data_IF_741753973941
#
_entry.id   IF_741753973941
#
_cell.length_a   1.000
_cell.length_b   1.000
_cell.length_c   1.000
_cell.angle_alpha   90.00
_cell.angle_beta   90.00
_cell.angle_gamma   90.00
#
_symmetry.space_group_name_H-M   'P 1'
#
loop_
_entity.id
_entity.type
_entity.pdbx_description
1 polymer ?
#
# COMPACT_ATOMS: atom_id res chain seq x y z
N UNK A 1 8.83 15.03 -8.61
CA UNK A 1 9.27 13.87 -7.78
C UNK A 1 8.03 12.74 -7.81
N UNK A 2 8.33 11.47 -8.21
CA UNK A 2 6.98 9.99 -8.20
C UNK A 2 7.00 9.75 -7.32
N UNK A 3 6.06 8.89 -6.35
CA UNK A 3 6.10 8.06 -5.40
C UNK A 3 4.80 7.24 -5.27
N UNK A 4 4.87 6.20 -5.34
CA UNK A 4 3.59 5.34 -4.73
C UNK A 4 2.83 5.77 -3.79
N UNK A 5 1.26 5.99 -3.45
CA UNK A 5 0.40 6.61 -2.63
C UNK A 5 1.15 6.10 -1.20
N UNK A 6 0.35 6.40 -0.12
CA UNK A 6 0.54 5.96 1.17
C UNK A 6 -0.42 5.22 1.37
N UNK A 7 -0.19 4.05 1.51
CA UNK A 7 -0.59 2.94 2.00
C UNK A 7 -0.88 1.64 3.13
N UNK A 8 -1.88 0.86 3.17
CA UNK A 8 -1.18 -0.01 3.69
C UNK A 8 -2.41 -1.33 2.72
N UNK A 9 -2.28 -2.33 3.46
CA UNK A 9 -2.53 -3.81 2.98
C UNK A 9 -3.37 -4.63 4.13
N UNK A 10 -4.47 -5.00 3.88
CA UNK A 10 -4.90 -5.84 5.17
C UNK A 10 -4.69 -7.35 4.92
N UNK A 11 -4.25 -7.55 3.85
CA UNK A 11 -3.98 -9.16 3.46
C UNK A 11 -2.37 -9.36 3.12
N UNK A 12 -2.01 -8.69 1.83
CA UNK A 12 -0.55 -9.15 1.26
C UNK A 12 0.49 -8.32 2.06
N UNK A 13 1.51 -8.83 2.26
CA UNK A 13 2.51 -8.56 3.26
C UNK A 13 3.63 -7.89 2.04
N UNK A 14 4.66 -6.89 2.25
CA UNK A 14 5.25 -6.29 1.52
C UNK A 14 6.84 -5.72 2.04
N UNK A 15 7.91 -6.17 1.55
CA UNK A 15 9.51 -5.85 1.83
C UNK A 15 10.14 -5.35 0.87
N UNK A 16 10.40 -3.81 0.68
CA UNK A 16 11.93 -3.54 0.10
C UNK A 16 13.13 -3.69 0.60
N UNK A 17 13.91 -3.86 -0.41
CA UNK A 17 15.50 -3.40 -0.21
C UNK A 17 16.21 -2.43 -1.13
N UNK A 18 16.23 -1.83 -0.12
CA UNK A 18 17.12 -0.69 -1.09
C UNK A 18 18.42 -0.84 -1.67
N UNK A 19 18.64 -0.93 -2.87
CA UNK A 19 19.73 -0.90 -3.92
C UNK A 19 20.43 -0.45 -4.07
N UNK A 20 20.09 1.00 -4.47
CA UNK A 20 21.07 2.32 -4.38
C UNK A 20 20.36 3.79 -4.20
N UNK A 21 21.02 4.14 -3.63
CA UNK A 21 20.31 5.95 -3.99
C UNK A 21 19.89 6.38 -2.03
N UNK A 22 19.32 7.35 -1.91
CA UNK A 22 18.51 7.88 -0.84
C UNK A 22 17.43 8.40 -0.87
N UNK A 23 17.04 7.93 0.01
CA UNK A 23 14.95 8.23 0.29
C UNK A 23 14.78 8.57 1.57
N UNK A 24 13.01 8.68 1.90
CA UNK A 24 12.32 8.63 3.03
C UNK A 24 11.28 7.61 3.22
N UNK A 25 11.40 6.54 3.95
CA UNK A 25 10.07 6.04 4.61
C UNK A 25 9.61 6.55 5.59
N UNK A 26 7.90 7.16 4.52
CA UNK A 26 7.01 7.21 5.84
C UNK A 26 6.23 6.08 5.91
N UNK A 27 6.65 6.09 7.26
CA UNK A 27 5.49 4.57 7.86
C UNK A 27 4.80 5.57 9.24
N UNK A 28 3.29 4.87 8.75
CA UNK A 28 2.45 5.86 10.08
C UNK A 28 2.62 7.19 10.29
N UNK A 29 2.94 7.10 11.30
CA UNK A 29 3.33 8.80 11.81
C UNK A 29 4.36 9.21 11.61
N UNK A 30 5.62 8.72 11.48
CA UNK A 30 7.21 8.66 11.56
C UNK A 30 8.31 8.73 10.10
N UNK A 31 8.78 9.33 9.99
CA UNK A 31 9.75 9.61 9.06
C UNK A 31 11.29 8.66 9.38
N UNK A 32 11.76 7.95 7.94
CA UNK A 32 13.21 7.47 8.27
C UNK A 32 13.71 7.81 7.28
N UNK A 33 14.63 7.70 7.09
CA UNK A 33 16.01 8.30 6.50
C UNK A 33 16.54 6.48 5.53
N UNK A 34 16.16 6.77 4.55
CA UNK A 34 16.71 5.25 3.86
C UNK A 34 17.84 5.12 2.89
N UNK A 35 18.88 4.85 3.42
CA UNK A 35 19.97 4.69 2.22
C UNK A 35 19.97 2.92 2.04
N UNK A 36 21.41 2.64 0.93
CA UNK A 36 21.79 1.49 0.22
C UNK A 36 21.63 0.48 1.78
N UNK A 37 20.92 -0.68 0.98
CA UNK A 37 21.34 -1.71 2.01
C UNK A 37 20.27 -2.11 3.23
N UNK A 38 19.13 -1.00 3.54
CA UNK A 38 18.32 -1.06 4.32
C UNK A 38 17.32 -1.83 3.43
N UNK A 39 16.59 -2.31 4.67
CA UNK A 39 15.23 -3.92 3.94
C UNK A 39 14.12 -2.82 5.21
N UNK A 40 13.05 -2.88 4.61
CA UNK A 40 11.92 -2.60 5.20
C UNK A 40 10.82 -3.25 5.56
N UNK A 41 10.12 -3.69 6.50
CA UNK A 41 9.25 -4.95 5.95
C UNK A 41 8.16 -3.82 6.83
N UNK A 42 7.16 -4.63 5.51
CA UNK A 42 5.78 -3.67 6.11
C UNK A 42 4.62 -5.18 6.11
N UNK A 43 4.85 -5.13 7.18
CA UNK A 43 3.55 -6.23 7.83
C UNK A 43 1.75 -5.79 7.42
N UNK A 44 0.67 -6.56 7.29
CA UNK A 44 -0.52 -6.27 7.38
C UNK A 44 -0.98 -5.57 8.12
N UNK A 45 -1.89 -4.98 7.90
CA UNK A 45 -2.80 -3.94 9.49
C UNK A 45 -3.65 -3.00 8.90
N UNK A 46 -3.94 -1.79 9.27
CA UNK A 46 -4.91 -1.11 9.37
C UNK A 46 -4.18 0.43 8.86
N UNK A 47 -4.70 1.16 8.97
CA UNK A 47 -3.64 2.68 8.43
C UNK A 47 -2.80 3.31 9.33
N UNK A 48 -2.63 2.64 10.37
CA UNK A 48 -1.37 2.73 11.41
C UNK A 48 -0.19 2.30 10.49
N UNK A 49 -0.13 1.29 10.23
CA UNK A 49 1.12 0.48 9.31
C UNK A 49 1.02 1.53 8.06
N UNK A 50 0.59 2.32 7.25
CA UNK A 50 0.88 2.40 6.09
C UNK A 50 2.13 3.12 5.95
N UNK A 51 2.49 2.80 4.61
CA UNK A 51 3.96 3.28 4.15
C UNK A 51 3.89 4.08 2.76
N UNK A 52 5.10 4.68 2.36
CA UNK A 52 5.43 5.53 1.55
C UNK A 52 7.17 5.24 1.78
N UNK A 53 7.73 5.25 0.18
CA UNK A 53 8.83 5.55 -0.04
C UNK A 53 9.13 6.60 -0.62
N UNK A 54 9.50 7.76 -0.48
CA UNK A 54 9.52 9.26 -1.12
C UNK A 54 11.41 9.23 -1.45
N UNK A 55 11.33 8.83 -2.82
CA UNK A 55 12.72 9.58 -3.34
C UNK A 55 12.64 11.52 -3.25
N UNK A 56 13.43 12.19 -2.21
CA UNK A 56 13.55 13.49 -2.17
C UNK A 56 14.91 14.16 -2.25
N UNK A 57 15.79 12.93 -2.93
CA UNK A 57 16.88 13.02 -3.43
C UNK A 57 17.00 13.88 -5.12
N UNK A 58 17.89 14.25 -5.05
CA UNK A 58 18.43 14.53 -6.74
C UNK A 58 18.65 13.19 -7.67
N UNK A 59 19.20 12.28 -7.11
CA UNK A 59 19.41 11.09 -7.49
C UNK A 59 18.48 10.18 -7.69
N UNK A 60 18.59 8.94 -8.73
CA UNK A 60 17.78 7.72 -8.37
C UNK A 60 17.19 6.87 -7.38
N UNK A 61 16.72 6.50 -6.85
CA UNK A 61 16.36 5.47 -5.79
C UNK A 61 16.00 4.29 -6.49
N UNK A 62 16.94 3.30 -6.19
CA UNK A 62 16.92 2.14 -6.76
C UNK A 62 16.40 0.82 -5.69
N UNK A 63 15.28 0.41 -5.32
CA UNK A 63 15.11 -0.73 -4.66
C UNK A 63 13.90 -1.61 -5.55
N UNK A 64 14.46 -3.08 -4.89
CA UNK A 64 13.57 -4.35 -5.07
C UNK A 64 12.23 -4.43 -4.10
N UNK A 65 10.99 -4.37 -4.98
CA UNK A 65 9.87 -4.43 -3.99
C UNK A 65 9.24 -6.23 -4.05
N UNK A 66 9.06 -6.39 -2.78
CA UNK A 66 8.32 -8.14 -2.74
C UNK A 66 7.32 -8.21 -2.13
N UNK A 67 6.58 -8.87 -2.44
CA UNK A 67 5.03 -8.86 -1.63
C UNK A 67 4.45 -10.49 -2.24
N UNK A 68 3.36 -10.84 -0.71
CA UNK A 68 3.06 -11.90 -0.94
C UNK A 68 1.83 -12.28 -1.91
N UNK A 69 1.47 -13.01 -3.06
CA UNK A 69 0.49 -13.01 -3.93
C UNK A 69 -0.92 -13.89 -3.43
N UNK A 70 -1.53 -13.42 -3.14
CA UNK A 70 -2.93 -13.83 -2.48
C UNK A 70 -4.22 -13.29 -3.19
N UNK A 71 -4.83 -13.92 -2.75
CA UNK A 71 -6.07 -13.86 -3.93
C UNK A 71 -7.27 -12.71 -3.93
N UNK A 72 -7.10 -12.33 -3.04
CA UNK A 72 -7.61 -10.90 -2.39
C UNK A 72 -7.12 -10.06 -1.42
N UNK A 73 -7.10 -8.38 -1.60
CA UNK A 73 -6.63 -7.87 -0.97
C UNK A 73 -7.56 -6.55 -0.58
N UNK A 74 -7.23 -5.57 0.55
CA UNK A 74 -8.11 -4.83 1.05
C UNK A 74 -6.62 -3.85 1.37
N UNK A 75 -6.15 -2.56 0.23
CA UNK A 75 -5.68 -1.50 0.60
C UNK A 75 -6.28 -0.51 1.00
N UNK A 76 -5.67 0.56 1.89
CA UNK A 76 -6.47 1.59 2.32
C UNK A 76 -5.35 3.00 1.57
N UNK A 77 -5.37 3.77 1.46
CA UNK A 77 -5.32 5.00 1.06
C UNK A 77 -5.54 6.47 1.80
N UNK A 78 -4.97 5.98 3.37
CA UNK A 78 -4.97 7.26 3.77
C UNK A 78 -5.19 8.93 3.21
N UNK A 79 -4.41 9.02 3.44
CA UNK A 79 -4.10 11.01 2.51
C UNK A 79 -5.46 11.31 1.67
N UNK A 80 -6.24 9.94 0.99
CA UNK A 80 -7.39 10.22 0.05
C UNK A 80 -8.61 9.26 0.42
N UNK A 81 -8.21 9.28 1.53
CA UNK A 81 -9.48 8.35 2.20
C UNK A 81 -10.26 7.71 1.16
N UNK A 82 -9.36 6.84 0.38
CA UNK A 82 -9.64 5.50 -0.33
C UNK A 82 -9.67 4.40 0.15
N UNK A 83 -10.08 3.37 -0.24
CA UNK A 83 -9.82 1.54 -0.41
C UNK A 83 -9.82 1.52 -1.33
N UNK A 84 -9.25 0.56 -1.90
CA UNK A 84 -9.14 -0.21 -3.03
C UNK A 84 -9.19 -1.40 -2.46
N UNK A 85 -10.85 -2.33 -3.15
CA UNK A 85 -10.75 -4.15 -3.31
C UNK A 85 -11.00 -4.53 -3.97
N UNK A 86 -9.48 -6.01 -4.42
CA UNK A 86 -9.70 -6.13 -5.16
C UNK A 86 -9.96 -7.92 -4.86
N UNK A 87 -9.55 -8.92 -5.54
CA UNK A 87 -9.90 -10.39 -5.79
C UNK A 87 -10.29 -11.22 -6.84
N UNK A 88 -9.58 -12.66 -6.72
CA UNK A 88 -9.70 -13.04 -7.85
C UNK A 88 -10.54 -14.44 -7.68
N UNK A 89 -11.34 -14.45 -8.24
CA UNK A 89 -12.49 -15.94 -7.71
C UNK A 89 -11.49 -16.88 -8.53
N UNK A 90 -12.21 -18.34 -8.28
CA UNK A 90 -11.57 -19.58 -8.56
C UNK A 90 -11.82 -19.72 -10.11
N UNK A 91 -12.66 -18.95 -10.60
CA UNK A 91 -12.71 -19.08 -12.04
C UNK A 91 -11.80 -18.14 -12.89
N UNK A 92 -11.49 -17.46 -12.32
CA UNK A 92 -9.93 -15.70 -12.32
C UNK A 92 -11.25 -15.12 -12.64
N UNK A 93 -12.40 -14.90 -12.64
CA UNK A 93 -13.19 -13.70 -12.40
C UNK A 93 -12.66 -12.46 -11.61
N UNK A 94 -12.57 -11.51 -11.99
CA UNK A 94 -11.65 -9.70 -11.46
C UNK A 94 -12.29 -9.16 -10.94
N UNK A 95 -12.68 -9.15 -9.23
CA UNK A 95 -13.33 -7.99 -8.75
C UNK A 95 -11.82 -6.43 -8.69
N UNK A 96 -12.26 -5.38 -8.98
CA UNK A 96 -11.67 -4.21 -8.83
C UNK A 96 -12.30 -3.42 -8.67
N UNK A 97 -12.19 -2.55 -7.43
CA UNK A 97 -13.08 -1.28 -6.93
C UNK A 97 -12.27 -0.54 -6.11
N UNK A 98 -12.78 0.38 -6.62
CA UNK A 98 -11.92 1.75 -5.78
C UNK A 98 -12.88 2.59 -5.36
N UNK A 99 -13.00 3.13 -3.46
CA UNK A 99 -14.31 3.90 -3.13
C UNK A 99 -13.83 4.38 -2.21
N UNK A 100 -14.48 5.72 -1.75
CA UNK A 100 -14.01 6.35 -0.98
C UNK A 100 -14.48 5.55 0.55
N UNK A 101 -13.73 5.50 1.66
CA UNK A 101 -13.97 5.45 2.85
C UNK A 101 -15.22 5.46 3.60
N UNK A 102 -15.80 6.54 3.25
CA UNK A 102 -17.40 7.65 3.84
C UNK A 102 -18.04 6.87 3.20
N UNK A 103 -17.99 6.40 2.04
CA UNK A 103 -19.26 5.63 1.29
C UNK A 103 -19.54 4.26 1.79
N UNK A 104 -20.49 4.38 2.66
CA UNK A 104 -20.64 3.25 3.27
C UNK A 104 -22.14 3.55 3.54
N UNK A 105 -22.86 1.93 2.39
CA UNK A 105 -24.14 1.66 2.28
C UNK A 105 -25.20 0.76 3.31
N UNK A 106 -25.95 1.01 3.71
CA UNK A 106 -26.99 0.20 4.32
C UNK A 106 -26.80 -1.52 3.71
N UNK A 107 -27.02 -2.62 4.53
CA UNK A 107 -26.93 -3.48 4.04
C UNK A 107 -28.14 -3.98 3.54
N UNK A 108 -29.03 -3.45 3.64
CA UNK A 108 -30.27 -3.79 2.93
C UNK A 108 -30.48 -2.63 1.98
N UNK A 109 -30.27 -1.41 1.59
CA UNK A 109 -30.48 -0.73 0.81
C UNK A 109 -30.97 -0.83 -0.85
N UNK A 110 -31.21 -0.86 -1.09
CA UNK A 110 -31.54 -1.67 -2.63
C UNK A 110 -31.68 -2.82 -2.89
N UNK A 111 -32.03 -3.37 -1.89
CA UNK A 111 -32.12 -5.15 -1.86
C UNK A 111 -33.65 -4.87 -1.63
N UNK A 112 -34.53 -6.22 -2.01
CA UNK A 112 -36.05 -6.53 -2.07
C UNK A 112 -35.86 -7.54 -1.08
#
# INVERSE_FOLDING_TARGET
KKSWPFHNHHVSEEMFLILDGEGILRYGKNNYPLKKNDIIACPTGDRSVAHQIINDSDGDLKYLALGTKNAFDICEYPDSDKILTRGTSENNSELWNISKGKESYDYFEGEE
#
